data_IF_918279115982
#
_entry.id   IF_918279115982
#
_cell.length_a   1.000
_cell.length_b   1.000
_cell.length_c   1.000
_cell.angle_alpha   90.00
_cell.angle_beta   90.00
_cell.angle_gamma   90.00
#
_symmetry.space_group_name_H-M   'P 1'
#
loop_
_entity.id
_entity.type
_entity.pdbx_description
1 polymer ?
#
# COMPACT_ATOMS: atom_id res chain seq x y z
N UNK A 1 22.12 -32.31 -17.12
CA UNK A 1 20.89 -31.46 -16.85
C UNK A 1 19.92 -32.52 -17.67
N UNK A 2 18.64 -33.40 -17.61
CA UNK A 2 17.49 -33.29 -17.99
C UNK A 2 16.72 -31.90 -18.31
N UNK A 3 16.97 -31.88 -19.87
CA UNK A 3 15.63 -31.10 -20.17
C UNK A 3 14.70 -31.64 -20.24
N UNK A 4 13.49 -31.63 -19.52
CA UNK A 4 12.01 -31.43 -19.32
C UNK A 4 11.49 -30.63 -20.41
N UNK A 5 10.44 -31.94 -21.00
CA UNK A 5 9.79 -31.93 -22.35
C UNK A 5 9.55 -30.07 -22.24
N UNK A 6 9.02 -29.85 -23.69
CA UNK A 6 8.01 -28.33 -23.94
C UNK A 6 6.40 -29.21 -23.71
N UNK A 7 5.74 -29.44 -22.83
CA UNK A 7 4.74 -29.69 -22.98
C UNK A 7 4.63 -28.80 -21.51
N UNK A 8 4.93 -27.58 -21.69
CA UNK A 8 4.94 -26.98 -19.85
C UNK A 8 3.83 -26.85 -19.58
N UNK A 9 2.90 -27.49 -19.29
CA UNK A 9 1.15 -27.29 -18.41
C UNK A 9 1.48 -26.91 -16.82
N UNK A 10 2.68 -27.46 -16.27
CA UNK A 10 2.88 -27.41 -14.58
C UNK A 10 4.18 -26.23 -14.01
N UNK A 11 3.51 -24.97 -13.84
CA UNK A 11 4.03 -23.41 -13.46
C UNK A 11 4.72 -23.54 -11.66
N UNK A 12 4.16 -24.78 -11.68
CA UNK A 12 4.38 -24.43 -9.14
C UNK A 12 4.27 -25.91 -9.28
N UNK A 13 4.60 -25.65 -8.13
CA UNK A 13 4.85 -26.90 -6.81
C UNK A 13 4.02 -28.15 -6.67
N UNK A 14 2.75 -26.87 -6.20
CA UNK A 14 1.16 -27.77 -6.38
C UNK A 14 0.59 -26.88 -7.44
N UNK A 15 -0.10 -27.66 -8.41
CA UNK A 15 -0.60 -27.07 -9.79
C UNK A 15 -1.61 -27.98 -9.85
N UNK A 16 -2.99 -26.77 -10.32
CA UNK A 16 -4.14 -27.22 -10.49
C UNK A 16 -4.79 -26.31 -12.43
N UNK A 17 -5.26 -27.13 -13.03
CA UNK A 17 -5.57 -26.44 -14.27
C UNK A 17 -7.01 -25.86 -13.85
N UNK A 18 -7.59 -26.69 -13.12
CA UNK A 18 -9.24 -26.14 -12.47
C UNK A 18 -9.04 -25.63 -10.66
N UNK A 19 -10.21 -25.39 -10.23
CA UNK A 19 -10.50 -25.26 -9.07
C UNK A 19 -9.47 -25.95 -7.69
N UNK A 20 -8.92 -25.01 -7.05
CA UNK A 20 -7.73 -26.03 -6.05
C UNK A 20 -8.52 -25.38 -4.49
N UNK A 21 -8.91 -26.04 -3.67
CA UNK A 21 -9.08 -25.61 -2.32
C UNK A 21 -7.99 -26.45 -1.53
N UNK A 22 -7.31 -25.66 -0.59
CA UNK A 22 -6.29 -26.04 0.74
C UNK A 22 -7.36 -26.03 2.11
N UNK A 23 -7.09 -27.09 2.96
CA UNK A 23 -7.98 -27.01 3.89
C UNK A 23 -7.23 -27.76 4.90
N UNK A 24 -7.87 -27.45 6.47
CA UNK A 24 -6.83 -28.11 6.95
C UNK A 24 -6.39 -27.22 8.17
N UNK A 25 -5.42 -27.43 9.11
CA UNK A 25 -5.07 -26.80 10.38
C UNK A 25 -3.66 -26.99 10.47
N UNK A 26 -3.29 -28.03 9.94
CA UNK A 26 -1.97 -28.56 9.51
C UNK A 26 -0.82 -27.74 8.83
N UNK A 27 0.08 -28.62 8.93
CA UNK A 27 1.74 -27.74 8.26
C UNK A 27 1.55 -27.93 7.02
N UNK A 28 1.85 -26.96 5.97
CA UNK A 28 2.51 -27.44 4.46
C UNK A 28 3.78 -26.75 4.47
N UNK A 29 4.41 -27.20 4.04
CA UNK A 29 5.99 -26.54 3.38
C UNK A 29 6.32 -26.96 2.30
N UNK A 30 6.51 -25.74 1.36
CA UNK A 30 6.92 -25.98 0.24
C UNK A 30 8.06 -25.29 -0.31
N UNK A 31 9.34 -26.06 -1.05
CA UNK A 31 10.12 -25.10 -2.00
C UNK A 31 10.11 -25.00 -3.27
N UNK A 32 9.86 -24.40 -4.37
CA UNK A 32 9.51 -24.72 -5.49
C UNK A 32 10.76 -23.90 -6.25
N UNK A 33 11.65 -24.38 -6.26
CA UNK A 33 12.98 -24.23 -6.98
C UNK A 33 13.05 -23.70 -8.74
N UNK A 34 11.63 -24.18 -8.76
CA UNK A 34 11.15 -23.51 -10.51
C UNK A 34 10.65 -22.29 -10.74
N UNK A 35 9.73 -22.34 -10.60
CA UNK A 35 8.78 -21.15 -10.68
C UNK A 35 7.92 -21.10 -9.83
N UNK A 36 6.24 -21.20 -9.63
CA UNK A 36 5.44 -20.48 -8.84
C UNK A 36 5.65 -21.64 -7.51
N UNK A 37 4.74 -21.62 -6.02
CA UNK A 37 4.56 -22.34 -5.30
C UNK A 37 3.62 -23.31 -5.49
N UNK A 38 2.43 -22.24 -4.87
CA UNK A 38 1.07 -23.21 -5.06
C UNK A 38 0.30 -22.07 -6.49
N UNK A 39 0.03 -22.73 -7.52
CA UNK A 39 -1.22 -22.11 -8.10
C UNK A 39 -2.03 -23.00 -8.68
N UNK A 40 -3.33 -22.40 -8.67
CA UNK A 40 -4.44 -22.85 -10.09
C UNK A 40 -4.35 -21.88 -11.33
N UNK A 41 -5.13 -22.59 -12.39
CA UNK A 41 -5.34 -21.66 -13.53
C UNK A 41 -7.14 -21.04 -14.03
N UNK A 42 -7.76 -21.69 -12.42
CA UNK A 42 -9.14 -21.24 -12.12
C UNK A 42 -8.82 -20.68 -11.06
N UNK A 43 -9.69 -20.94 -9.85
CA UNK A 43 -9.83 -20.12 -8.62
C UNK A 43 -9.06 -21.23 -7.61
N UNK A 44 -8.66 -20.75 -6.67
CA UNK A 44 -7.61 -21.04 -5.30
C UNK A 44 -8.52 -20.42 -4.02
N UNK A 45 -9.12 -20.97 -3.72
CA UNK A 45 -9.25 -21.48 -1.70
C UNK A 45 -8.44 -21.62 -0.68
N UNK A 46 -8.36 -21.11 -0.05
CA UNK A 46 -7.67 -21.36 1.29
C UNK A 46 -8.51 -21.28 1.66
N UNK A 47 -8.91 -22.34 3.00
CA UNK A 47 -10.12 -22.12 4.06
C UNK A 47 -8.94 -21.92 5.45
N UNK A 48 -7.71 -22.52 5.81
CA UNK A 48 -6.86 -22.33 6.74
C UNK A 48 -5.65 -23.19 6.49
N UNK A 49 -4.60 -22.93 7.34
CA UNK A 49 -3.47 -24.10 7.44
C UNK A 49 -2.16 -23.44 7.83
N UNK A 50 -1.36 -24.07 8.24
CA UNK A 50 0.53 -23.32 8.41
C UNK A 50 1.12 -23.19 7.09
N UNK A 51 1.38 -22.15 6.27
CA UNK A 51 1.66 -22.50 4.94
C UNK A 51 2.86 -21.17 5.04
N UNK A 52 3.96 -22.21 4.72
CA UNK A 52 5.50 -21.97 4.16
C UNK A 52 5.70 -22.05 2.89
N UNK A 53 5.78 -21.34 1.98
CA UNK A 53 6.10 -21.13 0.32
C UNK A 53 7.68 -20.60 -0.03
N UNK A 54 8.74 -20.68 -0.12
CA UNK A 54 9.39 -20.50 -0.96
C UNK A 54 9.59 -20.51 -2.32
N UNK A 55 9.12 -19.12 -2.92
CA UNK A 55 9.26 -19.55 -4.48
C UNK A 55 10.42 -19.21 -5.46
N UNK A 56 10.61 -19.50 -6.31
CA UNK A 56 11.28 -18.08 -7.40
C UNK A 56 10.68 -17.26 -8.41
N UNK A 57 9.40 -17.57 -8.21
CA UNK A 57 8.47 -16.57 -9.12
C UNK A 57 7.12 -16.43 -8.01
N UNK A 58 6.22 -16.85 -8.41
CA UNK A 58 4.75 -16.31 -7.77
C UNK A 58 4.62 -17.26 -6.13
N UNK A 59 4.08 -16.88 -5.20
CA UNK A 59 4.04 -17.63 -3.95
C UNK A 59 3.26 -18.42 -3.79
N UNK A 60 1.86 -17.80 -3.92
CA UNK A 60 0.34 -18.35 -3.52
C UNK A 60 -0.22 -17.63 -5.08
N UNK A 61 -0.55 -17.83 -6.40
CA UNK A 61 -1.50 -18.04 -7.47
C UNK A 61 -2.93 -18.48 -8.02
N UNK A 62 -4.00 -17.64 -7.68
CA UNK A 62 -4.66 -18.03 -7.97
C UNK A 62 -5.11 -17.06 -9.25
N UNK A 63 -5.44 -17.83 -9.97
CA UNK A 63 -5.35 -17.01 -11.93
C UNK A 63 -6.84 -16.31 -11.85
N UNK A 64 -8.02 -16.30 -12.08
CA UNK A 64 -8.88 -15.77 -11.79
C UNK A 64 -9.54 -15.51 -10.33
N UNK A 65 -9.31 -16.42 -9.75
CA UNK A 65 -9.48 -15.49 -7.95
C UNK A 65 -8.66 -16.09 -6.88
N UNK A 66 -8.23 -15.76 -5.84
CA UNK A 66 -7.64 -16.50 -4.89
C UNK A 66 -8.50 -15.94 -3.68
N UNK A 67 -8.90 -16.94 -3.21
CA UNK A 67 -9.78 -16.56 -1.48
C UNK A 67 -8.72 -16.75 -0.84
N UNK A 68 -8.95 -16.28 0.56
CA UNK A 68 -8.52 -16.42 1.97
C UNK A 68 -9.28 -16.13 2.71
N UNK A 69 -9.61 -17.64 3.50
CA UNK A 69 -10.75 -17.14 4.66
C UNK A 69 -9.75 -17.63 5.89
N UNK A 70 -8.54 -17.63 6.45
CA UNK A 70 -7.84 -17.86 7.19
C UNK A 70 -6.55 -18.69 7.24
N UNK A 71 -5.42 -18.90 8.28
CA UNK A 71 -4.27 -19.29 8.34
C UNK A 71 -3.07 -18.56 8.66
N UNK A 72 -2.00 -19.14 8.68
CA UNK A 72 -0.36 -18.64 8.54
C UNK A 72 0.25 -19.12 7.85
N UNK A 73 0.39 -17.82 7.37
CA UNK A 73 1.36 -17.60 5.91
C UNK A 73 2.93 -17.12 6.30
N UNK A 74 3.72 -17.99 5.30
CA UNK A 74 5.33 -17.22 5.55
C UNK A 74 5.39 -17.57 3.86
N UNK A 75 5.42 -16.27 3.12
CA UNK A 75 5.63 -16.20 1.53
C UNK A 75 6.82 -15.52 1.80
N UNK A 76 7.69 -16.39 0.86
CA UNK A 76 9.38 -15.92 -0.21
C UNK A 76 9.20 -16.02 -1.19
N UNK A 77 9.46 -14.91 -2.31
CA UNK A 77 9.08 -14.70 -3.63
C UNK A 77 10.27 -14.46 -4.15
N UNK A 78 11.29 -15.14 -4.84
CA UNK A 78 12.47 -14.58 -5.00
C UNK A 78 12.55 -13.70 -6.24
N UNK A 79 11.52 -13.49 -7.14
CA UNK A 79 11.49 -12.71 -8.63
C UNK A 79 9.68 -12.74 -8.57
N UNK A 80 8.89 -12.70 -7.76
CA UNK A 80 7.47 -13.10 -8.11
C UNK A 80 7.20 -12.30 -7.17
N UNK A 81 5.36 -12.40 -7.25
CA UNK A 81 4.30 -11.87 -6.32
C UNK A 81 4.64 -12.35 -4.81
N UNK A 82 4.23 -12.08 -3.82
CA UNK A 82 3.69 -13.15 -2.97
C UNK A 82 2.22 -13.48 -3.20
N UNK A 83 1.54 -13.09 -3.14
CA UNK A 83 0.10 -13.67 -3.68
C UNK A 83 -0.21 -12.52 -5.16
N UNK A 84 -0.73 -13.38 -5.66
CA UNK A 84 -1.19 -13.46 -7.21
C UNK A 84 -2.91 -13.71 -7.82
N UNK A 85 -3.32 -12.48 -8.47
CA UNK A 85 -4.58 -13.33 -9.38
C UNK A 85 -4.40 -12.17 -10.69
N UNK A 86 -4.21 -13.21 -11.51
CA UNK A 86 -3.88 -12.12 -13.02
C UNK A 86 -5.20 -12.46 -14.51
N UNK A 87 -5.92 -13.01 -14.05
CA UNK A 87 -6.45 -13.09 -15.15
C UNK A 87 -7.69 -11.64 -15.82
N UNK A 88 -7.24 -11.28 -16.81
CA UNK A 88 -7.41 -10.49 -17.58
C UNK A 88 -9.18 -9.71 -17.46
N UNK A 89 -9.13 -8.62 -16.91
CA UNK A 89 -10.19 -8.28 -16.24
C UNK A 89 -11.42 -8.77 -15.48
N UNK A 90 -10.66 -9.47 -14.89
CA UNK A 90 -11.31 -10.73 -13.79
C UNK A 90 -10.64 -11.27 -12.38
N UNK A 91 -9.23 -10.80 -12.75
CA UNK A 91 -8.28 -11.37 -11.28
C UNK A 91 -8.63 -10.80 -10.33
N UNK A 92 -9.35 -11.45 -9.38
CA UNK A 92 -9.51 -10.70 -7.78
C UNK A 92 -8.30 -11.40 -6.96
N UNK A 93 -8.08 -11.02 -5.36
CA UNK A 93 -7.93 -11.32 -4.13
C UNK A 93 -8.42 -11.13 -2.97
N UNK A 94 -9.35 -12.03 -2.07
CA UNK A 94 -10.08 -11.45 -1.56
C UNK A 94 -9.24 -12.32 0.33
N UNK A 95 -9.22 -11.61 1.34
CA UNK A 95 -8.65 -12.14 2.61
C UNK A 95 -9.42 -11.85 3.64
N UNK A 96 -10.39 -12.57 3.85
CA UNK A 96 -11.02 -12.85 4.92
C UNK A 96 -10.05 -12.41 6.74
N UNK A 97 -9.26 -13.44 6.81
CA UNK A 97 -8.84 -13.45 7.81
C UNK A 97 -6.88 -14.02 7.41
N UNK A 98 -6.39 -13.84 8.92
CA UNK A 98 -5.20 -14.76 8.31
C UNK A 98 -3.75 -13.85 9.09
N UNK A 99 -2.73 -14.63 9.42
CA UNK A 99 -1.60 -13.58 9.44
C UNK A 99 -0.59 -14.19 8.30
N UNK A 100 -0.02 -13.03 7.44
CA UNK A 100 0.88 -12.93 6.56
C UNK A 100 2.08 -12.45 6.82
N UNK A 101 3.36 -13.21 6.58
CA UNK A 101 4.78 -12.65 6.62
C UNK A 101 4.80 -12.95 5.34
N UNK A 102 5.39 -12.18 4.57
CA UNK A 102 5.56 -11.64 2.77
C UNK A 102 6.68 -11.13 3.02
N UNK A 103 7.81 -11.39 2.02
CA UNK A 103 8.54 -11.37 0.83
C UNK A 103 8.62 -11.30 -0.08
N UNK A 104 8.74 -10.53 -1.16
CA UNK A 104 8.67 -10.52 -2.55
C UNK A 104 9.39 -9.58 -3.06
N UNK A 105 10.15 -9.87 -4.61
CA UNK A 105 10.88 -9.18 -5.34
C UNK A 105 10.11 -8.11 -5.67
N UNK A 106 8.75 -8.88 -6.63
CA UNK A 106 8.07 -7.97 -7.63
C UNK A 106 6.59 -7.33 -6.24
N UNK A 107 5.58 -7.54 -6.31
CA UNK A 107 4.32 -6.98 -5.48
C UNK A 107 4.31 -7.83 -4.23
N UNK A 108 3.88 -7.55 -2.92
CA UNK A 108 3.15 -7.91 -1.86
C UNK A 108 2.22 -8.85 -2.16
N UNK A 109 0.67 -7.94 -2.79
CA UNK A 109 -0.54 -8.63 -3.41
C UNK A 109 -0.68 -8.03 -4.17
N UNK A 110 -0.50 -8.94 -5.66
CA UNK A 110 -1.02 -8.20 -7.28
C UNK A 110 -2.17 -8.99 -7.13
N UNK A 111 -3.51 -8.46 -7.86
CA UNK A 111 -4.56 -8.15 -8.16
C UNK A 111 -4.75 -7.68 -9.39
N UNK A 112 -4.86 -8.26 -10.80
CA UNK A 112 -5.65 -7.47 -12.21
C UNK A 112 -6.71 -6.26 -12.07
N UNK A 113 -7.47 -7.07 -10.50
CA UNK A 113 -8.98 -6.09 -10.82
C UNK A 113 -9.20 -5.72 -9.74
N UNK A 114 -9.30 -6.61 -8.76
CA UNK A 114 -9.69 -5.90 -7.26
C UNK A 114 -8.96 -7.15 -6.31
N UNK A 115 -8.78 -6.32 -5.20
CA UNK A 115 -8.25 -6.53 -3.54
C UNK A 115 -9.22 -6.49 -2.82
N UNK A 116 -9.59 -7.35 -1.93
CA UNK A 116 -10.47 -6.70 -0.94
C UNK A 116 -9.94 -7.77 0.20
N UNK A 117 -9.56 -6.74 1.14
CA UNK A 117 -9.00 -7.21 2.65
C UNK A 117 -9.75 -6.81 3.54
N UNK A 118 -10.56 -7.56 4.11
CA UNK A 118 -11.68 -7.81 5.28
C UNK A 118 -11.18 -7.78 6.47
N UNK A 119 -10.29 -8.86 6.90
CA UNK A 119 -9.52 -8.24 8.54
C UNK A 119 -8.12 -9.31 8.43
N UNK A 120 -7.33 -9.29 9.04
CA UNK A 120 -6.20 -10.09 9.10
C UNK A 120 -5.04 -9.34 9.88
N UNK A 121 -3.92 -10.00 9.92
CA UNK A 121 -2.27 -9.43 10.23
C UNK A 121 -1.92 -9.68 8.88
N UNK A 122 -1.95 -8.81 8.24
CA UNK A 122 -0.40 -8.64 6.90
C UNK A 122 1.06 -7.93 7.24
N UNK A 123 1.85 -8.22 6.86
CA UNK A 123 3.17 -7.77 7.31
C UNK A 123 3.65 -7.84 5.91
N UNK A 124 4.07 -7.01 5.27
CA UNK A 124 4.77 -7.18 3.74
C UNK A 124 6.14 -6.21 4.38
N UNK A 125 7.29 -7.43 4.24
CA UNK A 125 8.29 -7.04 5.03
C UNK A 125 9.29 -6.24 3.63
N UNK A 126 8.90 -7.18 2.57
CA UNK A 126 9.95 -6.00 1.44
C UNK A 126 8.95 -6.27 0.27
N UNK A 127 8.99 -5.31 -0.72
CA UNK A 127 8.63 -5.86 -2.29
C UNK A 127 8.97 -4.56 -2.89
N UNK A 128 8.71 -4.57 -4.38
CA UNK A 128 8.35 -3.80 -5.74
C UNK A 128 7.18 -2.20 -5.18
N UNK A 129 6.06 -2.66 -5.12
CA UNK A 129 5.09 -2.45 -4.50
C UNK A 129 4.48 -3.47 -3.59
N UNK A 130 3.86 -2.70 -2.66
CA UNK A 130 3.02 -3.58 -1.43
C UNK A 130 2.09 -4.13 -2.05
N UNK A 131 0.90 -3.35 -2.18
CA UNK A 131 -0.26 -3.51 -2.79
C UNK A 131 -0.68 -2.99 -3.86
N UNK A 132 -1.51 -3.91 -4.86
CA UNK A 132 -1.28 -3.41 -6.60
C UNK A 132 -2.64 -4.24 -7.08
N UNK A 133 -3.76 -2.99 -7.22
CA UNK A 133 -4.34 -3.43 -8.22
C UNK A 133 -5.58 -2.26 -8.93
N UNK A 134 -6.47 -2.52 -9.81
CA UNK A 134 -7.04 -1.65 -10.34
C UNK A 134 -8.32 -1.33 -9.27
N UNK A 135 -8.83 -1.84 -8.30
CA UNK A 135 -9.40 -1.22 -7.13
C UNK A 135 -8.65 -1.96 -6.08
N UNK A 136 -8.43 -1.35 -4.68
CA UNK A 136 -8.25 -1.80 -3.64
C UNK A 136 -9.08 -1.40 -2.57
N UNK A 137 -10.01 -2.64 -1.65
CA UNK A 137 -11.05 -2.33 -0.86
C UNK A 137 -9.99 -2.77 0.54
N UNK A 138 -9.86 -1.90 1.70
CA UNK A 138 -9.68 -2.06 2.95
C UNK A 138 -10.99 -2.11 4.10
N UNK A 139 -11.36 -2.83 4.15
CA UNK A 139 -12.39 -2.91 5.35
C UNK A 139 -11.87 -3.09 6.54
N UNK A 140 -11.07 -3.93 7.15
CA UNK A 140 -10.28 -3.89 8.18
C UNK A 140 -8.85 -4.66 7.86
N UNK A 141 -8.19 -5.24 9.65
CA UNK A 141 -7.01 -5.88 9.96
C UNK A 141 -6.34 -5.02 10.17
N UNK A 142 -4.34 -5.53 10.29
CA UNK A 142 -3.15 -4.69 11.15
C UNK A 142 -2.49 -5.05 9.77
N UNK A 143 -2.28 -3.87 8.97
CA UNK A 143 -1.10 -4.21 7.98
C UNK A 143 0.11 -3.34 8.03
N UNK A 144 1.01 -3.85 8.03
CA UNK A 144 2.81 -3.28 8.05
C UNK A 144 2.87 -3.60 6.58
N UNK A 145 3.24 -2.76 5.76
CA UNK A 145 4.19 -2.75 4.65
C UNK A 145 4.96 -1.95 4.46
N UNK A 146 6.11 -2.26 4.10
CA UNK A 146 7.93 -1.95 3.49
C UNK A 146 7.86 -2.03 1.93
N UNK A 147 8.19 -0.98 1.68
CA UNK A 147 8.17 -0.89 -0.40
C UNK A 147 9.03 -0.47 -0.74
N UNK A 148 9.47 -0.80 -1.75
CA UNK A 148 10.80 0.07 -2.36
C UNK A 148 10.42 1.12 -3.49
N UNK A 149 8.94 0.77 -3.71
CA UNK A 149 8.63 1.74 -4.66
C UNK A 149 6.96 2.10 -3.99
N UNK A 150 5.76 2.28 -4.63
CA UNK A 150 4.45 2.54 -3.69
C UNK A 150 3.91 1.34 -2.79
N UNK A 151 3.84 2.19 -1.99
CA UNK A 151 2.87 1.33 -0.41
C UNK A 151 1.65 0.46 -1.18
N UNK A 152 0.53 1.53 -1.63
CA UNK A 152 -0.56 1.03 -1.93
C UNK A 152 -0.83 1.78 -3.23
N UNK A 153 -1.11 0.91 -4.27
CA UNK A 153 -1.07 1.50 -5.95
C UNK A 153 -2.52 1.14 -5.93
N UNK A 154 -3.18 2.19 -6.88
CA UNK A 154 -3.80 1.61 -7.77
C UNK A 154 -3.80 2.32 -8.95
N UNK A 155 -3.16 1.18 -10.21
CA UNK A 155 -3.00 1.57 -11.55
C UNK A 155 -4.19 0.40 -12.59
N UNK A 156 -3.36 1.05 -13.34
CA UNK A 156 -4.28 0.67 -14.55
C UNK A 156 -3.17 -1.11 -14.96
N UNK A 157 -3.95 -2.23 -15.15
CA UNK A 157 -3.26 -3.75 -15.26
C UNK A 157 -3.38 -3.87 -16.97
N UNK A 158 -4.39 -3.02 -17.49
CA UNK A 158 -4.30 -3.11 -19.23
C UNK A 158 -4.86 -1.75 -19.75
N UNK A 159 -6.39 -2.05 -19.27
CA UNK A 159 -7.72 -1.57 -20.13
C UNK A 159 -7.21 0.18 -20.09
N UNK A 160 -7.35 1.11 -21.00
CA UNK A 160 -7.44 2.87 -21.07
C UNK A 160 -8.49 2.99 -20.14
N UNK A 161 -9.43 3.10 -19.86
CA UNK A 161 -10.55 3.25 -18.74
C UNK A 161 -11.17 1.98 -17.59
N UNK A 162 -10.18 1.82 -16.95
CA UNK A 162 -10.62 1.50 -15.73
C UNK A 162 -11.31 2.35 -14.29
N UNK A 163 -12.13 1.90 -13.73
CA UNK A 163 -12.36 2.64 -12.47
C UNK A 163 -11.19 2.45 -11.33
N UNK A 164 -10.16 3.17 -11.40
CA UNK A 164 -9.10 2.74 -10.47
C UNK A 164 -9.42 3.57 -8.95
N UNK A 165 -8.99 2.82 -8.30
CA UNK A 165 -9.65 3.51 -6.77
C UNK A 165 -9.12 2.32 -5.62
N UNK A 166 -8.54 3.40 -4.39
CA UNK A 166 -8.30 3.19 -2.96
C UNK A 166 -9.53 3.26 -2.22
N UNK A 167 -9.96 2.17 -1.92
CA UNK A 167 -11.01 2.97 0.01
C UNK A 167 -10.63 1.57 1.07
N UNK A 168 -10.58 2.68 1.68
CA UNK A 168 -10.28 2.84 3.17
C UNK A 168 -11.31 2.65 3.96
N UNK A 169 -11.81 1.32 4.72
CA UNK A 169 -13.36 2.00 5.50
C UNK A 169 -12.54 1.85 6.73
N UNK A 170 -11.31 0.86 7.45
CA UNK A 170 -10.94 0.69 8.65
C UNK A 170 -9.30 0.18 8.54
N UNK A 171 -9.42 -0.70 9.97
CA UNK A 171 -8.22 -1.19 10.14
C UNK A 171 -6.96 -0.10 10.45
N UNK A 172 -6.17 -1.00 11.03
CA UNK A 172 -4.60 0.09 11.34
C UNK A 172 -3.71 -0.32 10.61
N UNK A 173 -2.72 0.68 9.52
CA UNK A 173 -2.58 0.68 8.46
C UNK A 173 -1.16 1.31 8.27
N UNK A 174 0.03 0.65 8.20
CA UNK A 174 1.08 1.66 8.56
C UNK A 174 2.05 1.16 7.34
N UNK A 175 2.45 2.00 6.12
CA UNK A 175 3.38 2.03 4.97
C UNK A 175 4.96 3.06 5.17
N UNK A 176 5.61 1.92 4.56
CA UNK A 176 6.77 2.29 4.99
C UNK A 176 7.45 2.10 3.52
N UNK A 177 7.05 3.64 2.53
CA UNK A 177 7.65 3.60 1.20
C UNK A 177 8.62 4.37 0.75
N UNK A 178 9.49 4.18 -0.33
CA UNK A 178 10.29 4.78 -1.14
C UNK A 178 9.95 5.21 -2.12
N UNK A 179 9.04 5.38 -2.69
CA UNK A 179 7.64 5.60 -3.56
C UNK A 179 7.01 6.37 -3.09
N UNK A 180 5.71 6.24 -3.33
CA UNK A 180 4.67 7.03 -2.52
C UNK A 180 3.89 5.83 -1.85
N UNK A 181 3.61 6.80 -0.43
CA UNK A 181 2.78 6.04 0.24
C UNK A 181 1.37 5.49 0.03
N UNK A 182 0.40 6.02 -0.43
CA UNK A 182 -0.11 5.76 -1.41
C UNK A 182 -0.52 6.41 -2.82
N UNK A 183 -0.48 5.50 -3.88
CA UNK A 183 -0.69 6.27 -5.44
C UNK A 183 -2.04 5.37 -5.50
N UNK A 184 -2.50 6.59 -6.24
CA UNK A 184 -3.65 6.07 -7.09
C UNK A 184 -3.90 6.94 -8.37
N UNK A 185 -3.53 6.49 -9.89
CA UNK A 185 -4.12 7.05 -10.81
C UNK A 185 -5.55 6.98 -11.00
N UNK A 186 -6.28 7.34 -10.02
CA UNK A 186 -7.97 7.52 -10.03
C UNK A 186 -8.46 8.13 -8.33
N UNK A 187 -9.07 7.50 -7.93
CA UNK A 187 -9.52 8.44 -6.55
C UNK A 187 -9.30 7.39 -5.61
N UNK A 188 -9.12 8.02 -4.37
CA UNK A 188 -8.78 7.70 -3.10
C UNK A 188 -10.09 7.98 -1.81
N UNK A 189 -10.72 6.92 -1.11
CA UNK A 189 -11.86 7.05 -0.58
C UNK A 189 -11.48 6.41 0.78
N UNK A 190 -11.51 7.29 2.17
CA UNK A 190 -11.02 7.03 3.45
C UNK A 190 -12.11 7.01 4.25
N UNK A 191 -13.18 6.19 4.82
CA UNK A 191 -14.29 6.28 5.81
C UNK A 191 -14.06 6.21 6.80
N UNK A 192 -12.88 5.49 7.26
CA UNK A 192 -12.48 4.95 8.42
C UNK A 192 -11.20 4.20 8.69
N UNK A 193 -10.51 3.86 9.87
CA UNK A 193 -9.06 3.11 10.29
C UNK A 193 -8.24 4.44 10.70
N UNK A 194 -6.72 3.63 10.96
CA UNK A 194 -5.97 4.54 11.06
C UNK A 194 -4.86 4.26 9.95
N UNK A 195 -4.53 5.43 9.21
CA UNK A 195 -3.58 5.20 8.22
C UNK A 195 -2.45 6.60 8.77
N UNK A 196 -0.92 5.53 8.98
CA UNK A 196 0.08 6.03 9.37
C UNK A 196 0.97 6.27 7.85
N UNK A 197 1.89 6.84 7.33
CA UNK A 197 2.70 6.72 6.16
C UNK A 197 4.01 6.94 6.33
N UNK A 198 4.88 6.51 6.25
CA UNK A 198 6.26 7.01 6.06
C UNK A 198 6.70 6.83 4.72
N UNK A 199 6.23 7.89 4.12
CA UNK A 199 6.63 8.50 2.43
C UNK A 199 8.40 8.33 2.02
N UNK A 200 8.71 8.96 1.23
CA UNK A 200 9.82 9.23 0.84
C UNK A 200 10.40 10.11 1.01
N UNK A 201 11.90 9.85 1.19
CA UNK A 201 12.87 10.73 1.60
C UNK A 201 13.55 12.19 0.69
N UNK A 202 13.28 11.24 -0.80
CA UNK A 202 13.70 12.00 -1.60
C UNK A 202 12.50 12.55 -2.42
N UNK A 203 12.71 13.70 -3.43
CA UNK A 203 11.63 14.62 -4.28
C UNK A 203 11.50 13.52 -5.34
N UNK A 204 10.25 13.40 -6.20
CA UNK A 204 9.93 13.02 -7.11
C UNK A 204 8.61 11.91 -7.15
N UNK A 205 8.24 11.90 -5.48
CA UNK A 205 7.36 11.06 -5.35
C UNK A 205 6.33 11.70 -3.88
N UNK A 206 5.16 11.48 -3.66
CA UNK A 206 4.65 12.01 -2.73
C UNK A 206 4.36 11.05 -1.26
N UNK A 207 4.18 11.10 -0.55
CA UNK A 207 3.88 10.76 1.15
C UNK A 207 2.24 9.95 0.54
N UNK A 208 1.38 10.68 -0.52
CA UNK A 208 0.08 10.71 -1.08
C UNK A 208 -0.25 11.24 -2.16
N UNK A 209 -0.28 10.63 -3.21
CA UNK A 209 -0.80 10.96 -4.84
C UNK A 209 -1.73 10.34 -5.42
N UNK A 210 -2.50 11.06 -5.93
CA UNK A 210 -3.54 10.56 -6.38
C UNK A 210 -3.92 11.55 -7.53
N UNK A 211 -4.68 11.14 -9.05
CA UNK A 211 -4.68 12.26 -10.15
C UNK A 211 -6.41 11.90 -10.44
N UNK A 212 -7.29 11.74 -9.00
CA UNK A 212 -8.52 11.64 -9.53
C UNK A 212 -8.72 12.87 -8.08
N UNK A 213 -9.65 12.24 -7.26
CA UNK A 213 -9.97 12.90 -5.66
C UNK A 213 -9.60 12.23 -4.54
N UNK A 214 -9.12 12.45 -3.59
CA UNK A 214 -8.93 12.37 -2.20
C UNK A 214 -10.24 12.60 -1.52
N UNK A 215 -11.47 12.03 -0.63
CA UNK A 215 -12.28 12.04 -0.40
C UNK A 215 -12.19 11.35 1.63
N UNK A 216 -11.57 11.89 2.16
CA UNK A 216 -11.39 11.80 3.63
C UNK A 216 -12.77 11.75 4.29
N UNK A 217 -13.36 10.70 4.80
CA UNK A 217 -14.53 10.70 5.11
C UNK A 217 -14.72 10.81 6.53
N UNK A 218 -13.50 9.90 7.33
CA UNK A 218 -13.05 9.42 8.60
C UNK A 218 -12.33 9.09 8.98
N UNK A 219 -11.75 8.77 10.36
CA UNK A 219 -10.65 8.02 10.18
C UNK A 219 -9.60 9.26 11.27
N UNK A 220 -8.09 8.19 11.21
CA UNK A 220 -7.10 9.29 11.26
C UNK A 220 -5.96 9.07 10.23
N UNK A 221 -5.40 10.08 9.96
CA UNK A 221 -4.53 9.85 8.99
C UNK A 221 -3.33 10.87 9.12
N UNK A 222 -2.26 10.09 9.14
CA UNK A 222 -0.57 10.84 8.92
C UNK A 222 0.73 10.38 8.64
N UNK A 223 0.81 11.41 7.43
CA UNK A 223 1.39 10.73 6.57
C UNK A 223 2.75 12.04 6.48
N UNK A 224 4.14 11.13 6.79
CA UNK A 224 5.12 11.68 6.76
C UNK A 224 5.76 11.57 5.66
N UNK A 225 6.25 13.30 4.73
CA UNK A 225 6.79 12.93 3.16
C UNK A 225 7.72 14.34 3.37
N UNK A 226 8.18 14.29 1.67
CA UNK A 226 8.76 15.94 1.08
C UNK A 226 7.91 16.87 0.86
N UNK A 227 8.60 18.13 0.85
CA UNK A 227 7.92 19.29 0.33
C UNK A 227 6.98 18.97 -1.30
N UNK A 228 7.94 18.52 -2.02
CA UNK A 228 8.31 18.92 -3.51
C UNK A 228 6.96 18.54 -3.80
N UNK A 229 6.67 17.45 -3.41
CA UNK A 229 5.03 16.61 -4.12
C UNK A 229 3.90 15.94 -3.26
N UNK A 230 4.03 17.52 -2.31
CA UNK A 230 3.10 17.09 -0.77
C UNK A 230 1.93 17.59 -1.61
N UNK A 231 0.86 16.50 -1.98
CA UNK A 231 -0.60 16.94 -1.93
C UNK A 231 -1.39 16.65 -0.85
N UNK A 232 -2.46 17.67 -0.59
CA UNK A 232 -3.35 17.48 0.56
C UNK A 232 -4.54 16.90 -0.32
N UNK A 233 -5.32 16.04 0.87
CA UNK A 233 -6.96 15.53 0.57
C UNK A 233 -7.25 16.70 -0.53
N UNK A 234 -8.89 16.22 -0.83
CA UNK A 234 -9.60 17.00 -1.60
C UNK A 234 -10.38 18.16 -1.09
N UNK A 235 -11.18 18.97 -1.16
CA UNK A 235 -12.19 19.85 -0.46
C UNK A 235 -13.40 19.21 -0.03
N UNK A 236 -14.04 18.27 -1.60
CA UNK A 236 -14.71 17.56 -1.19
C UNK A 236 -15.07 16.23 0.02
N UNK A 237 -14.04 16.37 0.88
CA UNK A 237 -13.85 15.70 1.92
C UNK A 237 -14.77 16.32 3.11
N UNK A 238 -14.98 15.20 4.27
CA UNK A 238 -15.70 15.36 5.28
C UNK A 238 -15.26 15.85 6.66
N UNK A 239 -13.59 15.73 6.81
CA UNK A 239 -13.17 15.92 7.87
C UNK A 239 -11.89 16.71 7.47
N UNK A 240 -11.77 17.34 8.65
CA UNK A 240 -10.97 18.66 8.19
C UNK A 240 -9.16 18.42 8.67
N UNK A 241 -8.40 18.27 7.27
CA UNK A 241 -7.12 18.26 6.93
C UNK A 241 -6.11 19.12 6.82
N UNK A 242 -4.69 19.14 7.46
CA UNK A 242 -4.12 20.08 7.45
C UNK A 242 -2.89 19.69 7.11
N UNK A 243 -1.82 20.05 5.91
CA UNK A 243 -0.70 19.67 5.32
C UNK A 243 0.32 20.83 5.72
N UNK A 244 0.91 20.53 6.52
CA UNK A 244 2.22 21.27 6.89
C UNK A 244 3.03 21.07 6.56
N UNK A 245 4.43 22.05 5.82
CA UNK A 245 5.51 21.97 4.98
C UNK A 245 6.12 23.02 6.36
N UNK A 246 7.26 21.98 6.55
CA UNK A 246 8.92 23.14 7.22
C UNK A 246 9.87 23.62 6.81
N UNK A 247 10.26 24.64 6.57
CA UNK A 247 10.99 25.59 5.54
C UNK A 247 12.36 24.43 5.63
N UNK A 248 12.98 23.74 6.23
CA UNK A 248 13.99 22.21 5.70
C UNK A 248 13.64 21.12 6.78
N UNK A 249 14.21 20.22 6.52
CA UNK A 249 14.09 18.34 6.37
C UNK A 249 14.42 18.28 8.11
N UNK A 250 13.04 17.92 8.53
CA UNK A 250 13.15 17.30 10.06
C UNK A 250 13.80 15.71 9.98
N UNK A 251 14.70 15.41 10.59
CA UNK A 251 15.36 14.33 11.30
C UNK A 251 14.47 13.15 11.22
N UNK A 252 14.81 11.92 10.88
CA UNK A 252 14.14 10.99 11.38
C UNK A 252 14.25 10.22 12.97
N UNK A 253 13.12 9.78 13.66
CA UNK A 253 12.94 9.62 14.75
C UNK A 253 12.57 11.34 15.96
N UNK A 254 12.26 11.85 14.89
CA UNK A 254 11.38 13.14 15.39
C UNK A 254 9.86 13.26 15.67
N UNK A 255 9.65 13.69 16.78
CA UNK A 255 8.47 13.64 17.11
C UNK A 255 7.33 14.92 16.90
N UNK A 256 6.47 14.74 16.01
CA UNK A 256 5.26 15.41 16.12
C UNK A 256 4.40 15.57 16.59
N UNK A 257 3.59 16.39 16.77
CA UNK A 257 2.48 16.59 17.97
C UNK A 257 1.71 17.83 17.90
N UNK A 258 0.41 17.42 17.58
CA UNK A 258 -0.77 18.91 17.55
C UNK A 258 -1.60 19.05 18.91
N UNK A 259 -1.38 19.79 19.09
CA UNK A 259 -2.60 20.61 20.39
C UNK A 259 -3.55 21.34 20.25
N UNK A 260 -4.86 20.99 20.67
CA UNK A 260 -5.72 22.43 20.44
C UNK A 260 -5.56 23.50 21.86
N UNK A 261 -6.19 24.01 21.47
CA UNK A 261 -6.36 25.36 22.38
C UNK A 261 -6.54 25.30 24.01
N UNK A 262 -6.80 24.22 24.35
CA UNK A 262 -6.87 24.01 25.52
C UNK A 262 -5.80 23.46 25.71
N UNK A 263 -4.56 23.17 25.46
CA UNK A 263 -3.55 22.11 25.31
C UNK A 263 -3.28 20.50 25.08
N UNK A 264 -5.03 20.55 25.13
CA UNK A 264 -4.72 18.88 24.85
C UNK A 264 -4.26 18.29 23.40
N UNK A 265 -3.55 17.03 23.90
CA UNK A 265 -3.06 16.49 22.38
C UNK A 265 -4.00 15.91 21.71
N UNK A 266 -4.28 15.85 20.20
CA UNK A 266 -5.13 16.00 19.50
C UNK A 266 -4.85 14.70 18.78
N UNK A 267 -3.70 15.01 18.38
CA UNK A 267 -2.72 13.89 16.91
C UNK A 267 -1.19 13.44 17.36
N UNK A 268 -0.74 12.54 17.44
CA UNK A 268 0.98 12.59 17.69
C UNK A 268 1.70 11.35 16.85
N UNK A 269 2.69 11.95 16.30
CA UNK A 269 3.43 10.68 15.29
C UNK A 269 4.93 10.91 15.44
N UNK A 270 5.52 9.74 15.41
CA UNK A 270 7.25 9.87 15.30
C UNK A 270 7.07 9.29 13.93
N UNK A 271 8.21 10.12 13.20
CA UNK A 271 8.56 9.56 11.80
C UNK A 271 9.55 8.78 11.73
N UNK A 272 9.80 7.31 11.28
CA UNK A 272 11.17 6.77 11.54
C UNK A 272 12.03 7.38 10.00
N UNK A 273 12.03 8.16 9.10
CA UNK A 273 12.38 9.01 8.24
C UNK A 273 12.38 10.18 8.17
N UNK A 274 13.23 10.92 7.44
CA UNK A 274 13.03 12.12 7.17
C UNK A 274 12.28 12.81 6.71
N UNK A 275 11.62 13.97 6.79
CA UNK A 275 10.63 14.37 6.69
C UNK A 275 10.29 15.95 6.30
N UNK A 276 9.71 16.58 5.40
CA UNK A 276 9.88 18.02 5.52
C UNK A 276 8.34 18.49 5.52
N UNK A 277 7.14 17.34 5.04
CA UNK A 277 5.36 17.56 5.26
C UNK A 277 5.37 16.59 5.73
N UNK A 278 4.09 17.44 6.57
CA UNK A 278 3.59 16.25 7.51
C UNK A 278 1.65 16.80 7.18
N UNK A 279 1.07 15.53 6.71
CA UNK A 279 -0.89 15.62 6.18
C UNK A 279 -1.26 14.80 6.81
N UNK A 280 -1.92 15.77 7.70
CA UNK A 280 -2.47 15.12 8.86
C UNK A 280 -4.02 15.43 9.50
N UNK A 281 -4.98 14.58 9.48
CA UNK A 281 -6.35 14.28 10.25
C UNK A 281 -6.61 13.67 11.13
N UNK A 282 -7.64 13.88 11.90
CA UNK A 282 -8.64 13.18 12.74
C UNK A 282 -9.68 13.87 13.12
N UNK A 283 -10.77 12.91 13.05
CA UNK A 283 -12.05 13.46 14.00
C UNK A 283 -12.29 14.20 14.98
N UNK A 284 -10.96 14.63 15.74
CA UNK A 284 -11.05 15.65 16.57
C UNK A 284 -10.46 17.33 15.88
N UNK A 285 -10.19 17.10 14.42
CA UNK A 285 -9.70 18.40 13.94
C UNK A 285 -11.12 18.94 13.87
N UNK A 286 -11.57 20.28 14.26
CA UNK A 286 -12.36 21.24 13.87
C UNK A 286 -12.02 22.23 13.49
N UNK A 287 -12.82 23.44 12.97
CA UNK A 287 -12.16 24.76 12.82
C UNK A 287 -11.83 25.52 14.12
N UNK A 288 -10.81 26.07 14.12
CA UNK A 288 -10.15 26.34 15.29
C UNK A 288 -8.80 26.76 15.48
N UNK A 289 -8.28 27.28 16.42
CA UNK A 289 -6.37 27.07 16.75
C UNK A 289 -5.72 26.22 17.21
N UNK A 290 -4.68 25.44 16.93
CA UNK A 290 -4.05 24.66 16.93
C UNK A 290 -2.48 25.19 16.91
N UNK A 291 -1.83 24.60 18.23
CA UNK A 291 -0.53 24.79 17.84
C UNK A 291 0.37 23.60 17.57
N UNK A 292 1.82 22.97 16.76
CA UNK A 292 2.02 21.95 16.46
C UNK A 292 3.76 21.98 17.72
N UNK A 293 4.10 20.98 17.70
CA UNK A 293 5.17 20.57 19.00
C UNK A 293 5.95 19.81 17.43
N UNK A 294 7.94 19.94 17.97
CA UNK A 294 8.91 19.22 17.72
C UNK A 294 9.93 18.96 18.59
N UNK A 295 9.64 17.60 18.97
CA UNK A 295 10.41 17.19 20.06
C UNK A 295 10.10 17.69 21.68
N UNK A 296 8.57 17.94 21.86
CA UNK A 296 8.38 18.76 22.74
C UNK A 296 8.06 19.95 23.05
N UNK A 297 9.00 20.86 21.70
CA UNK A 297 9.29 21.99 21.93
C UNK A 297 7.99 22.71 20.77
N UNK A 298 7.40 23.66 21.25
CA UNK A 298 6.40 24.32 20.57
C UNK A 298 6.87 25.48 19.68
N UNK A 299 6.20 24.43 17.96
CA UNK A 299 7.81 25.22 17.07
C UNK A 299 6.59 25.96 16.16
N UNK A 300 5.19 26.33 16.07
CA UNK A 300 4.48 26.98 15.45
C UNK A 300 2.87 26.84 15.67
N UNK A 301 2.20 27.65 15.13
CA UNK A 301 0.52 27.91 15.42
C UNK A 301 -0.53 27.91 13.93
N UNK A 302 -1.66 27.47 13.76
CA UNK A 302 -2.41 27.30 12.54
C UNK A 302 -3.88 27.63 13.17
N UNK A 303 -4.37 27.90 12.42
CA UNK A 303 -6.20 27.98 12.44
C UNK A 303 -6.96 27.57 10.98
N UNK A 304 -7.61 26.11 11.27
CA UNK A 304 -8.46 25.53 10.28
C UNK A 304 -9.42 26.45 10.14
N UNK A 305 -10.13 26.69 9.13
CA UNK A 305 -11.43 27.46 8.40
C UNK A 305 -12.15 26.92 7.74
N UNK A 306 -11.31 25.71 6.85
CA UNK A 306 -12.01 24.99 5.57
C UNK A 306 -11.46 23.70 5.74
N UNK A 307 -12.28 22.93 4.92
CA UNK A 307 -12.04 21.13 4.71
C UNK A 307 -10.55 20.65 5.01
N UNK A 308 -9.57 21.84 4.02
CA UNK A 308 -8.17 21.36 3.95
C UNK A 308 -7.55 22.90 4.23
N UNK A 309 -6.59 22.83 5.21
CA UNK A 309 -5.49 23.81 5.79
C UNK A 309 -4.12 23.55 5.23
N UNK A 310 -3.53 24.63 4.41
CA UNK A 310 -2.00 24.43 4.24
C UNK A 310 -1.29 25.43 5.34
N UNK A 311 -0.22 24.63 5.93
CA UNK A 311 0.62 25.50 6.92
C UNK A 311 1.92 25.63 6.55
N UNK A 312 2.91 26.48 6.36
CA UNK A 312 3.95 26.61 6.22
C UNK A 312 4.43 27.04 4.80
N UNK A 313 5.59 27.30 4.26
CA UNK A 313 6.11 27.44 2.63
C UNK A 313 5.62 26.72 1.90
N UNK A 314 4.91 26.66 1.09
CA UNK A 314 4.33 25.86 0.00
C UNK A 314 5.32 26.09 -1.36
N UNK A 315 6.56 26.08 -1.49
CA UNK A 315 7.40 26.06 -3.03
C UNK A 315 6.80 25.01 -3.77
N UNK A 316 5.70 24.78 -4.15
CA UNK A 316 5.39 24.10 -5.04
C UNK A 316 5.75 24.13 -6.46
N UNK A 317 6.60 23.66 -6.72
CA UNK A 317 7.04 23.20 -8.32
C UNK A 317 5.97 23.05 -8.84
N UNK A 318 5.52 24.43 -10.01
CA UNK A 318 4.78 24.78 -11.10
C UNK A 318 4.74 23.15 -12.06
N UNK A 319 4.30 22.23 -10.95
CA UNK A 319 4.49 20.44 -11.82
C UNK A 319 2.44 20.68 -11.98
N UNK A 320 2.79 20.72 -13.55
CA UNK A 320 1.06 20.56 -14.43
C UNK A 320 0.29 19.33 -13.23
N UNK A 321 -1.11 20.19 -13.65
CA UNK A 321 -2.09 18.89 -13.73
C UNK A 321 -2.32 18.16 -15.14
N UNK A 322 -1.09 17.58 -15.29
CA UNK A 322 -1.49 16.14 -16.48
C UNK A 322 -0.92 15.25 -15.39
N UNK A 323 -2.12 14.67 -15.43
CA UNK A 323 -2.23 13.67 -14.91
C UNK A 323 -1.26 12.56 -15.12
N UNK A 324 -0.92 11.46 -13.91
CA UNK A 324 0.48 11.02 -14.38
C UNK A 324 0.70 9.85 -16.21
N UNK A 325 0.64 10.18 -17.03
CA UNK A 325 0.76 9.63 -18.46
C UNK A 325 2.80 9.55 -18.28
N UNK A 326 3.53 9.20 -17.01
CA UNK A 326 4.33 8.41 -16.53
C UNK A 326 3.97 6.88 -15.95
N UNK A 327 3.14 6.37 -16.89
CA UNK A 327 2.97 4.67 -17.10
C UNK A 327 4.43 3.78 -17.02
N UNK A 328 3.48 3.20 -15.65
CA UNK A 328 4.82 2.17 -15.07
C UNK A 328 5.93 1.70 -16.57
N UNK A 329 7.21 2.03 -16.29
CA UNK A 329 7.95 1.35 -17.18
C UNK A 329 8.35 0.10 -16.53
N UNK A 330 7.39 -1.25 -17.83
CA UNK A 330 8.28 -2.30 -17.55
C UNK A 330 10.11 -2.39 -17.18
N UNK A 331 9.61 -2.24 -16.04
CA UNK A 331 11.55 -3.16 -15.80
C UNK A 331 11.53 -4.47 -16.41
N UNK A 332 11.57 -4.85 -17.55
CA UNK A 332 12.68 -5.77 -18.11
C UNK A 332 13.65 -5.65 -17.67
N UNK A 333 13.66 -6.49 -17.04
CA UNK A 333 14.83 -7.17 -16.59
C UNK A 333 15.77 -7.82 -17.83
N UNK A 334 16.83 -6.54 -18.38
CA UNK A 334 18.15 -6.85 -18.92
C UNK A 334 19.07 -7.62 -18.21
N UNK A 335 19.43 -9.00 -18.62
CA UNK A 335 20.44 -9.84 -18.18
C UNK A 335 21.56 -8.83 -18.20
N UNK A 336 22.64 -9.33 -17.73
CA UNK A 336 24.23 -8.29 -17.41
C UNK A 336 24.98 -8.49 -18.91
N UNK A 337 25.18 -7.70 -19.47
CA UNK A 337 26.12 -8.02 -20.63
C UNK A 337 27.44 -8.42 -20.15
N UNK A 338 28.22 -9.58 -20.94
CA UNK A 338 29.08 -9.85 -20.22
C UNK A 338 30.44 -9.25 -20.82
N UNK A 339 30.97 -9.34 -19.67
CA UNK A 339 32.25 -8.29 -19.57
C UNK A 339 33.06 -8.96 -21.22
#
# INVERSE_FOLDING_TARGET
>A
MKKYSDDKESDSAVFSKEDLTIDGTGSLKINANFENGISSKANLTINNGNITVNSVEDAIKGSNSLLINGGNFSLNSEKGDGLKSNKEGKGTITINAGKFDITSASQGIKAYKLITLNNGTINIKSSNEGIEAEQIVINDGNLAIEAVDDGINASLSGEEQANLKITINGGNIVVDAEGDGIDSNGDVEMNGGKVFIYGPTKGGNGSIDFDGIFNLNGGELISFGTADMAQNVSETSKQNTVSLTFDSMQSAGTKFTVKDSSGKVVLEGISKKSFQNVIFSTLSLKNGTYTYEINGSKAGEFAITGTTTEVGNVNRMPGGHRGGQFGGRNWEIRPPEPR
#
